data_IF_140398740658
#
_entry.id   IF_140398740658
#
_cell.length_a   1.000
_cell.length_b   1.000
_cell.length_c   1.000
_cell.angle_alpha   90.00
_cell.angle_beta   90.00
_cell.angle_gamma   90.00
#
_symmetry.space_group_name_H-M   'P 1'
#
loop_
_entity.id
_entity.type
_entity.pdbx_description
1 polymer ?
#
# COMPACT_ATOMS: atom_id res chain seq x y z
N UNK A 1 -2.74 1.75 15.15
CA UNK A 1 -2.97 1.19 13.80
C UNK A 1 -3.84 1.84 13.03
N UNK A 2 -4.17 2.68 12.01
CA UNK A 2 -4.90 3.29 11.42
C UNK A 2 -5.91 2.13 10.42
N UNK A 3 -7.15 2.54 10.34
CA UNK A 3 -7.84 1.10 9.39
C UNK A 3 -7.35 0.84 7.73
N UNK A 4 -6.50 2.10 6.95
CA UNK A 4 -5.55 1.95 5.95
C UNK A 4 -4.55 0.62 6.18
N UNK A 5 -3.97 0.97 7.38
CA UNK A 5 -2.30 0.22 7.50
C UNK A 5 -2.84 -1.30 8.11
N UNK A 6 -4.39 -1.47 8.14
CA UNK A 6 -4.88 -3.01 8.72
C UNK A 6 -5.32 -3.77 7.74
N UNK A 7 -5.16 -3.33 6.32
CA UNK A 7 -6.08 -3.94 4.75
C UNK A 7 -5.19 -3.59 3.95
N UNK A 8 -3.67 -2.57 4.21
CA UNK A 8 -2.75 -2.47 2.92
C UNK A 8 -2.51 -3.36 2.35
N UNK A 9 -2.05 -4.88 3.03
CA UNK A 9 -1.25 -5.51 2.54
C UNK A 9 -1.99 -6.76 1.92
N UNK A 10 -3.33 -6.86 2.84
CA UNK A 10 -4.28 -7.76 2.09
C UNK A 10 -4.56 -7.29 0.78
N UNK A 11 -5.12 -6.29 0.29
CA UNK A 11 -5.73 -5.94 -0.90
C UNK A 11 -4.35 -5.20 -2.04
N UNK A 12 -2.89 -4.96 -1.16
CA UNK A 12 -2.45 -3.95 -1.80
C UNK A 12 -0.89 -5.17 -2.34
N UNK A 13 -1.04 -6.23 -1.77
CA UNK A 13 0.13 -7.13 -1.28
C UNK A 13 1.90 -6.77 -0.96
N UNK A 14 1.47 -5.39 -0.94
CA UNK A 14 2.81 -4.80 -0.05
C UNK A 14 2.48 -3.88 1.48
N UNK A 15 3.22 -3.73 2.25
CA UNK A 15 3.42 -2.71 3.71
C UNK A 15 3.12 -1.34 3.02
N UNK A 16 1.53 -1.08 3.37
CA UNK A 16 1.37 0.60 3.45
C UNK A 16 1.85 1.49 4.63
N UNK A 17 2.71 2.32 4.41
CA UNK A 17 2.84 3.26 5.65
C UNK A 17 2.49 4.55 5.32
N UNK A 18 1.65 5.23 6.46
CA UNK A 18 0.59 6.64 6.15
C UNK A 18 1.05 7.25 7.44
N UNK A 19 1.60 8.77 7.23
CA UNK A 19 1.51 9.18 8.58
C UNK A 19 0.54 10.09 8.74
N UNK A 20 -0.48 10.79 8.20
CA UNK A 20 -1.52 11.09 8.61
C UNK A 20 -2.68 10.94 7.88
N UNK A 21 -3.84 11.04 8.05
CA UNK A 21 -5.43 10.25 7.66
C UNK A 21 -6.05 11.88 8.48
N UNK A 22 -6.49 12.59 7.09
CA UNK A 22 -7.44 13.43 7.63
C UNK A 22 -8.63 13.36 6.82
N UNK A 23 -9.69 13.17 7.83
CA UNK A 23 -11.24 12.97 6.99
C UNK A 23 -12.23 14.02 7.45
N UNK A 24 -12.96 14.21 6.55
CA UNK A 24 -14.13 15.37 6.61
C UNK A 24 -15.45 14.81 5.80
N UNK A 25 -15.79 14.20 6.93
CA UNK A 25 -17.07 13.04 6.96
C UNK A 25 -17.80 14.38 5.64
N UNK A 26 -18.15 15.10 6.29
CA UNK A 26 -19.81 16.11 5.73
C UNK A 26 -19.23 16.46 4.51
N UNK A 27 -18.10 16.71 4.02
CA UNK A 27 -18.03 17.40 2.76
C UNK A 27 -17.10 15.83 1.98
N UNK A 28 -17.08 14.41 2.09
CA UNK A 28 -16.68 12.99 1.48
C UNK A 28 -15.37 13.42 1.36
N UNK A 29 -14.55 14.42 2.14
CA UNK A 29 -13.04 14.15 1.59
C UNK A 29 -11.86 13.67 2.74
N UNK A 30 -10.99 12.46 1.78
CA UNK A 30 -10.23 12.42 2.51
C UNK A 30 -8.90 12.22 2.46
N UNK A 31 -8.01 12.89 2.79
CA UNK A 31 -6.91 13.52 2.74
C UNK A 31 -5.74 12.59 3.34
N UNK A 32 -4.58 11.85 3.18
CA UNK A 32 -3.69 11.21 3.44
C UNK A 32 -2.52 11.77 3.21
N UNK A 33 -1.52 12.07 4.07
CA UNK A 33 -0.24 12.78 4.30
C UNK A 33 1.04 11.84 4.56
N UNK A 34 2.09 12.01 3.79
CA UNK A 34 3.26 11.11 3.28
C UNK A 34 2.63 9.12 3.56
N UNK A 35 2.27 9.16 2.22
CA UNK A 35 1.94 7.93 1.60
C UNK A 35 3.42 7.43 1.35
N UNK A 36 3.82 5.88 1.69
CA UNK A 36 5.09 5.30 1.63
C UNK A 36 4.44 3.74 1.21
N UNK A 37 4.38 3.37 -0.05
CA UNK A 37 4.37 2.27 -0.37
C UNK A 37 5.61 1.57 -0.62
N UNK A 38 5.97 0.53 0.75
CA UNK A 38 6.84 -0.67 0.62
C UNK A 38 7.25 -1.09 -0.77
N UNK A 39 8.49 -1.80 -1.15
CA UNK A 39 8.42 -2.65 -1.91
C UNK A 39 8.42 -3.79 -1.58
N UNK A 40 7.73 -5.12 -2.60
CA UNK A 40 7.41 -5.92 -2.36
C UNK A 40 9.07 -6.94 -2.42
N UNK A 41 8.69 -8.27 -1.59
CA UNK A 41 9.92 -8.97 -1.24
C UNK A 41 10.53 -9.12 -2.70
N UNK A 42 11.93 -9.00 -2.71
CA UNK A 42 12.89 -9.86 -3.65
C UNK A 42 13.10 -8.57 -4.60
N UNK A 43 12.71 -6.94 -3.87
CA UNK A 43 13.26 -5.90 -5.07
C UNK A 43 14.58 -5.51 -3.59
N UNK A 44 15.08 -4.62 -4.60
CA UNK A 44 16.55 -4.32 -3.82
C UNK A 44 16.06 -2.56 -3.26
N UNK A 45 15.11 -1.83 -3.76
CA UNK A 45 15.00 -0.63 -3.53
C UNK A 45 14.05 -0.36 -2.04
N UNK A 46 14.23 0.38 -1.18
CA UNK A 46 13.75 1.01 0.03
C UNK A 46 12.24 0.74 -0.15
N UNK A 47 11.45 1.12 -1.24
CA UNK A 47 10.19 1.53 -1.55
C UNK A 47 9.55 1.80 -3.02
N UNK A 48 8.65 1.17 -2.84
CA UNK A 48 7.86 1.09 -4.54
C UNK A 48 7.27 3.00 -4.71
N UNK A 49 6.62 3.26 -4.12
CA UNK A 49 6.04 4.86 -4.29
C UNK A 49 6.02 5.40 -3.11
N UNK A 50 6.50 6.61 -3.04
CA UNK A 50 6.12 7.43 -1.99
C UNK A 50 5.13 8.66 -2.84
N UNK A 51 4.08 9.20 -1.91
CA UNK A 51 3.31 10.68 -1.95
C UNK A 51 3.17 11.21 -0.95
N UNK A 52 3.73 12.81 -1.30
CA UNK A 52 3.36 13.67 -0.08
C UNK A 52 1.98 13.91 0.73
N UNK A 53 0.87 13.83 -0.77
CA UNK A 53 -0.04 13.84 -0.31
C UNK A 53 -1.36 13.21 -1.13
N UNK A 54 -2.26 12.78 -0.77
CA UNK A 54 -3.42 11.67 -1.84
C UNK A 54 -4.42 12.62 -1.09
N UNK A 55 -5.18 12.92 -2.05
CA UNK A 55 -6.59 13.40 -1.51
C UNK A 55 -7.44 12.80 -2.28
N UNK A 56 -8.93 12.18 -2.03
CA UNK A 56 -9.71 11.67 -2.57
C UNK A 56 -10.96 12.34 -2.58
N UNK A 57 -11.71 12.94 -3.30
CA UNK A 57 -13.31 13.41 -2.75
C UNK A 57 -13.87 12.48 -3.48
N UNK A 58 -15.28 12.41 -2.55
CA UNK A 58 -16.33 11.16 -2.86
C UNK A 58 -17.67 12.17 -2.80
N UNK A 59 -18.71 12.11 -3.87
CA UNK A 59 -19.85 12.77 -3.79
C UNK A 59 -21.01 11.59 -2.91
N UNK A 60 -20.80 12.73 -1.30
CA UNK A 60 -21.66 12.82 -0.40
C UNK A 60 -22.86 12.44 -0.61
N UNK A 61 -23.58 13.39 -1.43
CA UNK A 61 -25.26 13.41 -2.26
C UNK A 61 -25.43 12.26 -2.84
N UNK A 62 -24.70 11.77 -3.40
CA UNK A 62 -25.13 10.36 -4.23
C UNK A 62 -24.63 9.52 -3.03
N UNK A 63 -23.95 9.39 -1.78
CA UNK A 63 -23.92 8.47 -1.22
C UNK A 63 -24.92 7.93 -0.26
N UNK A 64 -25.04 9.46 0.33
CA UNK A 64 -26.50 9.91 1.39
C UNK A 64 -27.91 9.39 0.67
N UNK A 65 -28.22 9.35 -0.76
CA UNK A 65 -29.26 9.31 -1.58
C UNK A 65 -29.73 7.65 -1.61
N UNK A 66 -28.32 7.02 -0.91
CA UNK A 66 -28.84 5.87 -1.49
C UNK A 66 -28.21 4.53 -2.64
N UNK A 67 -27.38 5.58 -3.19
CA UNK A 67 -27.05 4.54 -4.47
C UNK A 67 -26.00 3.47 -3.95
N UNK A 68 -26.01 2.84 -4.60
CA UNK A 68 -24.77 1.25 -4.44
C UNK A 68 -23.40 1.64 -4.55
N UNK A 69 -23.41 2.87 -5.53
CA UNK A 69 -21.73 2.93 -5.90
C UNK A 69 -21.45 3.82 -4.98
N UNK A 70 -20.17 3.73 -4.67
CA UNK A 70 -19.13 5.15 -4.41
C UNK A 70 -18.84 5.81 -5.69
N UNK A 71 -19.62 6.93 -5.69
CA UNK A 71 -19.31 8.36 -6.69
C UNK A 71 -17.58 8.93 -6.71
N UNK A 72 -16.57 9.12 -7.14
CA UNK A 72 -15.56 9.54 -6.42
C UNK A 72 -15.45 10.49 -7.31
N UNK A 73 -15.28 11.85 -7.05
CA UNK A 73 -15.50 12.54 -8.11
C UNK A 73 -13.81 13.10 -8.74
N UNK A 74 -13.02 13.17 -7.14
CA UNK A 74 -11.62 13.69 -7.40
C UNK A 74 -10.55 12.63 -6.83
N UNK A 75 -9.68 12.33 -7.65
CA UNK A 75 -8.46 11.78 -7.01
C UNK A 75 -7.27 12.66 -7.34
N UNK A 76 -6.38 13.35 -6.17
CA UNK A 76 -5.27 14.11 -6.20
C UNK A 76 -3.92 13.46 -5.78
N UNK A 77 -3.15 13.13 -6.65
CA UNK A 77 -1.92 12.53 -6.00
C UNK A 77 -0.78 13.91 -5.87
N UNK A 78 0.03 14.45 -5.09
CA UNK A 78 0.99 15.52 -5.23
C UNK A 78 2.22 14.76 -4.86
N UNK A 79 3.34 15.10 -5.26
CA UNK A 79 4.86 14.84 -5.15
C UNK A 79 5.02 13.39 -4.92
N UNK A 80 4.80 12.86 -6.58
CA UNK A 80 5.00 11.54 -6.53
C UNK A 80 5.99 11.27 -6.94
N UNK A 81 6.97 10.19 -6.29
CA UNK A 81 7.87 9.67 -6.19
C UNK A 81 7.96 8.12 -6.49
N UNK A 82 8.24 7.43 -7.59
CA UNK A 82 8.03 5.90 -7.85
C UNK A 82 9.33 5.67 -8.38
N UNK A 83 9.80 4.48 -7.66
CA UNK A 83 11.07 3.83 -7.96
C UNK A 83 10.83 2.58 -8.81
N UNK A 84 10.87 2.44 -9.58
CA UNK A 84 10.69 1.91 -10.99
C UNK A 84 12.08 0.35 -11.05
N UNK A 85 11.78 -0.89 -10.70
CA UNK A 85 13.13 -1.68 -10.71
C UNK A 85 12.42 -2.82 -11.29
N UNK A 86 13.34 -3.41 -12.28
CA UNK A 86 13.15 -4.62 -13.90
C UNK A 86 14.42 -5.28 -13.41
N UNK A 87 13.65 -6.71 -13.83
CA UNK A 87 14.31 -7.72 -13.24
C UNK A 87 13.88 -8.60 -14.95
N UNK A 88 14.71 -9.67 -15.29
CA UNK A 88 15.04 -9.92 -16.54
C UNK A 88 13.26 -10.38 -17.12
N UNK A 89 12.54 -10.80 -15.82
CA UNK A 89 10.88 -11.66 -16.53
C UNK A 89 10.28 -10.22 -15.54
N UNK A 90 10.45 -9.43 -14.83
CA UNK A 90 9.01 -8.59 -14.55
C UNK A 90 10.00 -7.45 -13.97
N UNK A 91 8.99 -6.45 -13.42
CA UNK A 91 9.33 -5.69 -12.94
C UNK A 91 8.18 -5.28 -11.24
N UNK A 92 8.57 -4.38 -9.88
CA UNK A 92 8.37 -4.58 -9.13
C UNK A 92 6.80 -3.89 -9.03
N UNK A 93 6.69 -2.62 -9.95
CA UNK A 93 5.28 -2.23 -10.33
C UNK A 93 4.32 -3.33 -10.79
N UNK A 94 4.75 -4.17 -11.79
CA UNK A 94 3.93 -5.20 -12.52
C UNK A 94 3.60 -6.14 -11.40
N UNK A 95 4.42 -6.59 -10.48
CA UNK A 95 4.10 -6.97 -9.30
C UNK A 95 2.95 -6.95 -8.33
N UNK A 96 2.85 -5.29 -7.94
CA UNK A 96 1.49 -5.00 -7.40
C UNK A 96 0.45 -4.92 -8.02
N UNK A 97 0.43 -4.57 -9.58
CA UNK A 97 -0.93 -4.56 -10.91
C UNK A 97 -1.10 -5.79 -10.62
N UNK A 98 -0.49 -7.00 -10.94
CA UNK A 98 -0.70 -8.35 -11.07
C UNK A 98 -1.55 -8.99 -9.71
N UNK A 99 -1.09 -8.28 -8.49
CA UNK A 99 -1.20 -8.90 -7.37
C UNK A 99 -3.00 -8.13 -7.24
N UNK A 100 -3.60 -6.65 -7.24
CA UNK A 100 -4.23 -6.21 -7.58
C UNK A 100 -5.39 -6.95 -8.19
N UNK A 101 -4.85 -7.24 -9.78
CA UNK A 101 -6.04 -7.52 -10.73
C UNK A 101 -6.25 -9.02 -10.39
N UNK A 102 -5.45 -9.77 -9.68
CA UNK A 102 -5.67 -11.55 -9.32
C UNK A 102 -6.31 -11.35 -8.49
N UNK A 103 -6.48 -10.71 -7.15
CA UNK A 103 -7.54 -10.75 -6.05
C UNK A 103 -7.11 -11.95 -4.81
N UNK A 104 -5.63 -12.14 -4.92
CA UNK A 104 -4.66 -13.40 -4.48
C UNK A 104 -4.42 -12.90 -3.20
N UNK A 105 -4.33 -13.54 -1.91
CA UNK A 105 -3.94 -12.93 -0.64
C UNK A 105 -2.26 -12.79 -0.83
N UNK A 106 -1.81 -12.05 -0.59
CA UNK A 106 0.11 -11.84 0.13
C UNK A 106 0.46 -13.30 0.16
N UNK A 107 1.56 -13.50 -0.47
CA UNK A 107 2.63 -14.48 0.15
C UNK A 107 2.87 -14.18 1.29
N UNK A 108 2.87 -14.86 2.53
CA UNK A 108 3.07 -14.66 4.05
C UNK A 108 4.71 -14.45 3.82
N UNK A 109 4.81 -13.15 4.42
CA UNK A 109 5.86 -12.64 4.90
C UNK A 109 6.61 -14.10 5.51
N UNK A 110 7.71 -14.43 4.64
CA UNK A 110 8.67 -15.48 4.97
C UNK A 110 9.57 -14.83 6.52
N UNK A 111 9.66 -15.64 7.59
CA UNK A 111 10.25 -15.08 8.58
C UNK A 111 11.16 -14.85 8.39
N UNK A 112 12.00 -13.63 9.40
CA UNK A 112 13.01 -13.23 9.54
C UNK A 112 13.86 -14.79 9.89
N UNK A 113 15.00 -14.72 8.92
CA UNK A 113 16.17 -15.91 9.50
C UNK A 113 16.81 -14.94 10.53
N UNK A 114 16.22 -15.23 11.49
CA UNK A 114 17.45 -15.33 12.85
C UNK A 114 18.09 -16.68 12.95
N UNK A 115 19.83 -16.45 12.46
CA UNK A 115 20.55 -16.97 12.28
C UNK A 115 20.99 -17.50 13.88
N UNK A 116 20.75 -18.74 14.69
CA UNK A 116 21.62 -19.16 15.72
C UNK A 116 22.33 -20.35 15.36
N UNK A 117 23.64 -19.73 14.80
CA UNK A 117 24.71 -21.00 14.58
C UNK A 117 24.92 -21.83 15.95
N UNK A 118 24.29 -23.26 15.87
CA UNK A 118 24.88 -24.22 17.05
C UNK A 118 26.63 -23.74 16.68
N UNK A 119 27.17 -23.38 17.81
CA UNK A 119 28.46 -24.08 18.20
C UNK A 119 28.81 -25.05 19.21
N UNK A 120 29.20 -26.73 18.94
CA UNK A 120 29.27 -27.58 19.62
C UNK A 120 30.51 -27.60 21.05
N UNK A 121 30.04 -28.32 21.49
CA UNK A 121 30.58 -28.46 22.93
C UNK A 121 32.05 -29.05 22.50
N UNK A 122 33.40 -29.25 23.24
CA UNK A 122 33.87 -30.56 23.40
C UNK A 122 34.54 -30.78 24.36
N UNK A 123 34.32 -32.34 24.58
CA UNK A 123 34.69 -33.15 26.39
C UNK A 123 34.48 -32.84 27.53
#
# INVERSE_FOLDING_TARGET
RLAVEAWDVDILGVDVRVGEISLNVFNGVVDVSHVVLQNPPGFSSDFLLKASRIVIDVDMVSLLMGRKHIHVEKVLLKDVEIMYERRLTCSNISYVVDFIGAGKPAPAAAAKSSGGAAESAPE
#
